data_IF_092337048569
#
_entry.id   IF_092337048569
#
_cell.length_a   1.000
_cell.length_b   1.000
_cell.length_c   1.000
_cell.angle_alpha   90.00
_cell.angle_beta   90.00
_cell.angle_gamma   90.00
#
_symmetry.space_group_name_H-M   'P 1'
#
loop_
_entity.id
_entity.type
_entity.pdbx_description
1 polymer ?
#
# COMPACT_ATOMS: atom_id res chain seq x y z
N UNK A 1 -13.68 -7.86 -20.65
CA UNK A 1 -13.66 -7.52 -18.60
C UNK A 1 -13.04 -8.95 -18.58
N UNK A 2 -12.31 -9.19 -17.87
CA UNK A 2 -11.65 -10.01 -16.94
C UNK A 2 -12.31 -10.23 -15.93
N UNK A 3 -13.04 -10.78 -15.26
CA UNK A 3 -13.80 -11.03 -13.90
C UNK A 3 -12.89 -11.72 -13.10
N UNK A 4 -12.73 -12.68 -13.35
CA UNK A 4 -11.90 -14.23 -12.96
C UNK A 4 -10.55 -13.39 -12.14
N UNK A 5 -9.83 -13.19 -13.33
CA UNK A 5 -8.04 -12.59 -13.30
C UNK A 5 -8.22 -11.66 -12.34
N UNK A 6 -8.92 -10.70 -12.57
CA UNK A 6 -8.98 -9.65 -10.96
C UNK A 6 -9.59 -9.71 -10.07
N UNK A 7 -10.74 -10.76 -9.67
CA UNK A 7 -10.85 -11.31 -8.37
C UNK A 7 -9.67 -11.98 -7.76
N UNK A 8 -9.63 -12.77 -8.85
CA UNK A 8 -8.09 -13.77 -8.03
C UNK A 8 -6.81 -13.18 -7.83
N UNK A 9 -6.81 -12.40 -8.34
CA UNK A 9 -5.52 -11.13 -8.09
C UNK A 9 -5.42 -10.23 -6.78
N UNK A 10 -6.47 -9.81 -6.53
CA UNK A 10 -6.72 -8.89 -5.22
C UNK A 10 -7.39 -9.57 -4.14
N UNK A 11 -7.55 -10.93 -4.29
CA UNK A 11 -7.85 -11.98 -3.32
C UNK A 11 -6.15 -12.54 -3.41
N UNK A 12 -5.43 -12.66 -3.66
CA UNK A 12 -4.27 -13.03 -3.89
C UNK A 12 -3.32 -12.32 -2.86
N UNK A 13 -3.74 -10.77 -3.74
CA UNK A 13 -2.49 -9.80 -2.77
C UNK A 13 -3.45 -9.50 -1.21
N UNK A 14 -4.64 -9.98 -1.13
CA UNK A 14 -5.18 -9.32 0.12
C UNK A 14 -4.84 -10.63 1.01
N UNK A 15 -5.42 -11.88 0.83
CA UNK A 15 -4.23 -12.89 1.83
C UNK A 15 -2.75 -12.67 2.41
N UNK A 16 -2.09 -12.21 0.98
CA UNK A 16 -0.39 -12.33 1.37
C UNK A 16 -0.52 -11.01 2.33
N UNK A 17 -0.92 -10.03 2.16
CA UNK A 17 -0.81 -8.99 3.05
C UNK A 17 -1.61 -8.97 4.45
N UNK A 18 -2.58 -9.67 4.35
CA UNK A 18 -3.30 -10.24 5.57
C UNK A 18 -1.65 -11.41 6.69
N UNK A 19 -1.61 -12.02 5.69
CA UNK A 19 -0.20 -12.98 6.28
C UNK A 19 1.09 -12.22 7.00
N UNK A 20 1.40 -11.00 6.61
CA UNK A 20 2.48 -9.98 6.42
C UNK A 20 2.24 -9.53 7.36
N UNK A 21 1.04 -8.57 7.39
CA UNK A 21 0.00 -7.79 8.73
C UNK A 21 0.15 -9.15 9.98
N UNK A 22 0.05 -10.31 9.75
CA UNK A 22 -0.30 -10.89 11.03
C UNK A 22 1.47 -10.95 11.40
N UNK A 23 2.22 -11.06 10.78
CA UNK A 23 3.83 -11.59 11.25
C UNK A 23 4.06 -10.18 12.08
N UNK A 24 3.35 -9.33 12.00
CA UNK A 24 4.04 -7.86 12.16
C UNK A 24 2.98 -7.71 13.88
N UNK A 25 1.98 -8.37 13.73
CA UNK A 25 0.91 -8.14 14.79
C UNK A 25 -0.13 -7.62 14.57
N UNK A 26 -0.54 -6.99 13.25
CA UNK A 26 -1.67 -6.27 13.05
C UNK A 26 -2.52 -7.01 12.68
N UNK A 27 -3.64 -7.58 13.35
CA UNK A 27 -4.73 -8.79 13.05
C UNK A 27 -5.72 -8.02 12.38
N UNK A 28 -6.17 -6.73 13.13
CA UNK A 28 -7.20 -6.04 12.85
C UNK A 28 -7.18 -5.34 11.27
N UNK A 29 -5.38 -5.13 11.06
CA UNK A 29 -5.23 -4.40 9.64
C UNK A 29 -5.27 -5.36 8.46
N UNK A 30 -4.79 -6.37 9.00
CA UNK A 30 -4.62 -8.12 8.09
C UNK A 30 -6.01 -8.39 7.12
N UNK A 31 -6.70 -8.49 8.51
CA UNK A 31 -8.36 -8.52 8.01
C UNK A 31 -9.33 -7.95 7.49
N UNK A 32 -9.24 -5.95 8.06
CA UNK A 32 -9.79 -5.23 7.02
C UNK A 32 -9.18 -4.89 6.07
N UNK A 33 -8.08 -5.21 5.41
CA UNK A 33 -7.10 -4.36 4.10
C UNK A 33 -7.98 -5.06 2.90
N UNK A 34 -7.73 -3.67 2.07
CA UNK A 34 -8.51 -3.44 0.51
C UNK A 34 -9.89 -4.06 0.75
N UNK A 35 -10.73 -4.12 1.96
CA UNK A 35 -12.18 -4.46 1.42
C UNK A 35 -12.99 -3.81 0.76
N UNK A 36 -12.67 -2.11 0.37
CA UNK A 36 -13.26 -1.33 -0.79
C UNK A 36 -13.04 -1.89 -2.13
N UNK A 37 -11.87 -2.86 -2.61
CA UNK A 37 -11.52 -3.42 -3.47
C UNK A 37 -12.88 -4.52 -4.10
N UNK A 38 -13.70 -5.15 -3.25
CA UNK A 38 -15.06 -5.60 -3.74
C UNK A 38 -16.28 -4.59 -3.79
N UNK A 39 -16.33 -3.28 -3.44
CA UNK A 39 -17.30 -3.23 -3.56
C UNK A 39 -17.46 -2.69 -5.59
N UNK A 40 -18.67 -2.57 -6.08
CA UNK A 40 -18.57 -2.55 -7.25
C UNK A 40 -18.22 -0.96 -8.00
N UNK A 41 -17.97 0.10 -7.22
CA UNK A 41 -17.09 1.58 -7.45
C UNK A 41 -15.62 1.05 -8.12
N UNK A 42 -14.81 -0.04 -7.23
CA UNK A 42 -13.72 -0.57 -7.67
C UNK A 42 -13.24 -1.90 -8.32
N UNK A 43 -14.29 -2.45 -8.52
CA UNK A 43 -14.32 -3.68 -8.64
C UNK A 43 -14.69 -4.21 -9.93
N UNK A 44 -15.77 -3.24 -10.44
CA UNK A 44 -16.08 -3.20 -12.32
C UNK A 44 -14.93 -2.47 -13.16
N UNK A 45 -14.57 -1.65 -12.34
CA UNK A 45 -13.98 -0.82 -13.56
C UNK A 45 -12.46 -1.87 -13.44
N UNK A 46 -11.90 -2.60 -12.33
CA UNK A 46 -10.80 -3.60 -12.04
C UNK A 46 -11.27 -4.56 -13.16
N UNK A 47 -11.94 -4.67 -13.35
CA UNK A 47 -12.63 -5.87 -14.22
C UNK A 47 -12.47 -5.55 -15.87
N UNK A 48 -13.02 -4.35 -15.98
CA UNK A 48 -12.89 -3.91 -17.46
C UNK A 48 -11.60 -3.68 -17.68
N UNK A 49 -10.84 -3.39 -16.78
CA UNK A 49 -9.29 -2.56 -17.40
C UNK A 49 -8.19 -3.56 -16.63
N UNK A 50 -8.36 -4.68 -16.34
CA UNK A 50 -7.77 -5.92 -16.04
C UNK A 50 -6.45 -6.26 -17.32
N UNK A 51 -5.50 -6.18 -17.38
CA UNK A 51 -4.68 -6.78 -17.95
C UNK A 51 -3.67 -7.72 -17.70
N UNK A 52 -3.24 -7.81 -16.19
CA UNK A 52 -3.12 -9.07 -15.71
C UNK A 52 -1.37 -8.90 -15.76
N UNK A 53 -0.45 -8.01 -16.41
CA UNK A 53 1.10 -7.38 -15.62
C UNK A 53 0.60 -6.19 -14.62
N UNK A 54 0.00 -5.26 -14.83
CA UNK A 54 -0.14 -4.20 -13.72
C UNK A 54 -1.20 -3.58 -13.37
N UNK A 55 -1.22 -2.47 -12.75
CA UNK A 55 -2.78 -2.07 -12.01
C UNK A 55 -3.75 -1.60 -13.17
N UNK A 56 -5.02 -2.28 -13.11
CA UNK A 56 -6.15 -1.86 -13.61
C UNK A 56 -6.48 0.15 -13.78
N UNK A 57 -5.87 -0.01 -12.73
CA UNK A 57 -6.03 1.77 -12.40
C UNK A 57 -5.42 2.92 -13.37
N UNK A 58 -4.28 1.76 -14.12
CA UNK A 58 -3.60 2.86 -14.91
C UNK A 58 -4.14 3.12 -16.30
N UNK A 59 -4.51 1.65 -16.31
CA UNK A 59 -5.62 2.22 -17.95
C UNK A 59 -6.73 2.65 -17.82
N UNK A 60 -7.83 2.58 -16.77
CA UNK A 60 -8.48 3.60 -16.32
C UNK A 60 -8.15 4.95 -16.43
N UNK A 61 -7.18 5.35 -16.27
CA UNK A 61 -6.20 6.81 -16.23
C UNK A 61 -6.30 7.01 -17.54
N UNK A 62 -5.87 6.51 -18.34
CA UNK A 62 -5.69 6.39 -19.87
C UNK A 62 -6.80 6.67 -20.68
N UNK A 63 -7.59 5.79 -20.02
CA UNK A 63 -8.90 6.04 -20.98
C UNK A 63 -9.99 7.16 -20.54
N UNK A 64 -9.63 7.83 -19.37
CA UNK A 64 -10.92 8.69 -18.66
C UNK A 64 -10.07 10.04 -18.35
N UNK A 65 -8.79 10.08 -18.21
CA UNK A 65 -8.10 11.36 -17.76
C UNK A 65 -8.21 10.91 -16.04
N UNK A 66 -8.78 10.49 -15.12
CA UNK A 66 -8.35 9.91 -13.76
C UNK A 66 -9.20 8.22 -13.61
N UNK A 67 -8.86 8.15 -12.66
CA UNK A 67 -9.26 6.37 -11.82
C UNK A 67 -10.33 6.58 -11.02
N UNK A 68 -11.33 6.19 -10.83
CA UNK A 68 -12.75 6.18 -10.40
C UNK A 68 -12.47 5.65 -9.24
N UNK A 69 -11.87 3.99 -9.84
CA UNK A 69 -11.24 3.04 -8.63
C UNK A 69 -10.10 3.58 -7.25
N UNK A 70 -9.10 4.31 -8.18
CA UNK A 70 -7.93 4.49 -6.86
C UNK A 70 -8.87 5.62 -6.28
N UNK A 71 -9.55 6.48 -6.74
CA UNK A 71 -9.67 7.82 -5.97
C UNK A 71 -11.02 7.43 -4.69
N UNK A 72 -11.70 6.56 -5.66
CA UNK A 72 -12.30 5.57 -3.96
C UNK A 72 -11.78 4.55 -3.31
N UNK A 73 -10.59 3.76 -3.41
CA UNK A 73 -9.63 3.33 -2.75
C UNK A 73 -8.93 4.11 -1.87
N UNK A 74 -7.88 4.90 -2.62
CA UNK A 74 -7.62 5.36 -1.27
C UNK A 74 -8.10 6.48 -0.35
N UNK A 75 -9.26 6.87 -0.08
CA UNK A 75 -10.01 7.83 0.30
C UNK A 75 -10.72 6.86 1.31
N UNK A 76 -10.22 5.06 1.08
CA UNK A 76 -10.72 4.48 2.04
C UNK A 76 -10.10 3.21 2.99
N UNK A 77 -9.13 3.28 2.23
CA UNK A 77 -7.85 2.32 2.92
C UNK A 77 -6.61 3.59 3.02
N UNK A 78 -6.60 3.51 4.47
CA UNK A 78 -5.55 4.40 5.53
C UNK A 78 -3.95 4.31 5.47
N UNK A 79 -3.38 3.00 4.75
CA UNK A 79 -2.46 2.65 4.83
C UNK A 79 -2.07 3.31 3.11
N UNK A 80 -2.47 4.00 2.47
CA UNK A 80 -2.30 4.47 1.54
C UNK A 80 -1.96 5.96 1.48
N UNK A 81 -0.80 6.88 1.46
CA UNK A 81 -0.07 8.12 2.05
C UNK A 81 -1.22 9.13 1.47
N UNK A 82 -1.83 9.27 0.18
CA UNK A 82 -2.95 10.16 -0.33
C UNK A 82 -4.10 10.27 0.51
N UNK A 83 -4.41 9.32 2.14
CA UNK A 83 -5.64 9.05 2.44
C UNK A 83 -4.98 10.26 3.81
N UNK A 84 -3.86 10.82 3.86
CA UNK A 84 -3.23 11.60 4.62
C UNK A 84 -2.76 12.97 4.27
N UNK A 85 -3.43 13.39 3.25
CA UNK A 85 -3.54 14.85 2.69
C UNK A 85 -4.41 15.80 2.50
N UNK A 86 -4.21 16.56 3.29
CA UNK A 86 -5.03 18.21 3.71
C UNK A 86 -4.46 19.11 4.07
N UNK A 87 -5.09 20.31 4.62
CA UNK A 87 -4.95 21.47 4.35
C UNK A 87 -3.81 21.92 5.51
N UNK A 88 -2.94 22.40 5.07
CA UNK A 88 -1.98 22.77 6.20
C UNK A 88 -2.33 23.98 7.07
N UNK A 89 -2.29 23.84 8.33
CA UNK A 89 -2.83 24.48 9.02
C UNK A 89 -2.33 26.28 9.49
N UNK A 90 -1.19 26.57 7.94
CA UNK A 90 -0.53 27.87 8.31
C UNK A 90 0.43 28.03 7.08
N UNK A 91 -0.13 26.86 5.70
CA UNK A 91 0.53 27.22 4.62
C UNK A 91 -0.66 26.84 3.52
N UNK A 92 -0.30 27.66 2.63
CA UNK A 92 -1.19 27.48 1.77
C UNK A 92 -1.00 26.20 0.81
N UNK A 93 -2.06 25.63 0.28
CA UNK A 93 -2.43 24.19 -0.02
C UNK A 93 -2.32 23.41 0.83
N UNK A 94 -2.63 21.79 -0.29
CA UNK A 94 -2.29 20.71 0.58
C UNK A 94 -1.29 20.04 0.76
N UNK A 95 -0.75 19.04 2.49
CA UNK A 95 0.07 19.21 3.04
C UNK A 95 -0.19 17.29 3.53
N UNK A 96 1.00 16.50 3.60
CA UNK A 96 1.05 15.38 4.41
C UNK A 96 1.20 15.49 5.73
N UNK A 97 -0.05 14.63 6.18
CA UNK A 97 0.26 14.68 7.86
C UNK A 97 0.76 13.32 8.51
N UNK A 98 0.94 13.72 9.54
CA UNK A 98 1.39 12.32 10.38
C UNK A 98 0.93 11.66 10.33
N UNK A 99 1.28 10.18 9.44
CA UNK A 99 0.90 8.98 9.57
C UNK A 99 1.10 7.80 10.70
N UNK A 100 -0.20 7.69 11.56
CA UNK A 100 0.07 6.49 12.17
C UNK A 100 0.77 5.42 12.32
N UNK A 101 1.89 4.97 13.25
CA UNK A 101 3.17 3.57 13.04
C UNK A 101 2.33 2.43 12.02
N UNK A 102 1.31 1.85 12.81
CA UNK A 102 0.15 0.98 12.46
C UNK A 102 -0.33 1.03 10.60
N UNK A 103 -0.27 2.19 10.33
CA UNK A 103 -0.72 2.32 8.60
C UNK A 103 0.39 2.59 7.94
N UNK A 104 1.56 3.09 8.67
CA UNK A 104 3.29 2.49 7.91
C UNK A 104 3.23 1.58 7.78
N UNK A 105 3.53 0.61 8.99
CA UNK A 105 3.32 -0.87 8.92
C UNK A 105 2.58 -1.55 7.65
N UNK A 106 1.55 -1.53 7.98
CA UNK A 106 0.38 -1.59 6.67
C UNK A 106 0.97 -1.71 5.54
N UNK A 107 1.59 -0.31 5.03
CA UNK A 107 1.92 0.23 3.75
C UNK A 107 3.08 -0.39 3.29
N UNK A 108 4.23 -1.06 4.53
CA UNK A 108 5.03 -1.72 4.02
C UNK A 108 4.61 -3.01 3.05
N UNK A 109 3.92 -4.10 4.26
CA UNK A 109 3.15 -4.98 4.20
C UNK A 109 2.45 -4.85 2.80
N UNK A 110 1.85 -4.24 2.15
CA UNK A 110 1.34 -4.13 1.14
C UNK A 110 2.31 -3.73 0.19
N UNK A 111 3.24 -3.09 -0.28
CA UNK A 111 4.45 -2.88 -1.15
C UNK A 111 4.96 -3.91 -1.06
N UNK A 112 5.09 -4.95 -0.19
CA UNK A 112 6.10 -6.27 -0.29
C UNK A 112 5.40 -7.44 -1.35
N UNK A 113 3.86 -7.10 -0.56
CA UNK A 113 3.10 -8.60 -1.38
C UNK A 113 2.53 -7.86 -2.65
N UNK A 114 2.45 -6.90 -2.90
CA UNK A 114 1.98 -6.36 -4.40
C UNK A 114 3.46 -6.47 -5.31
N UNK A 115 4.90 -6.06 -4.69
CA UNK A 115 5.94 -6.71 -5.71
C UNK A 115 6.00 -8.07 -5.47
N UNK A 116 5.74 -9.12 -4.80
CA UNK A 116 5.74 -10.15 -5.21
C UNK A 116 5.04 -10.48 -5.95
N UNK A 117 3.20 -10.07 -5.94
CA UNK A 117 2.28 -10.66 -6.68
C UNK A 117 2.87 -10.28 -8.56
N UNK A 118 3.23 -8.81 -8.60
CA UNK A 118 3.68 -8.47 -10.50
C UNK A 118 4.77 -8.74 -10.44
N UNK A 119 5.76 -9.28 -9.66
CA UNK A 119 7.26 -9.71 -10.05
C UNK A 119 7.58 -10.96 -10.14
N UNK A 120 6.49 -11.81 -9.75
CA UNK A 120 6.72 -13.03 -9.49
C UNK A 120 8.33 -13.94 -8.90
N UNK A 121 8.57 -14.50 -10.02
CA UNK A 121 9.92 -14.93 -10.14
C UNK A 121 10.98 -13.67 -10.20
N UNK A 122 11.09 -12.59 -10.46
CA UNK A 122 11.67 -11.73 -10.30
C UNK A 122 11.58 -11.21 -9.28
N UNK A 123 10.84 -11.29 -8.14
CA UNK A 123 11.05 -10.82 -6.74
C UNK A 123 12.44 -10.75 -6.13
N UNK A 124 13.11 -9.94 -5.64
CA UNK A 124 13.62 -9.53 -4.60
C UNK A 124 13.30 -8.31 -3.50
N UNK A 125 14.23 -9.17 -1.97
CA UNK A 125 13.80 -8.29 -0.87
C UNK A 125 14.07 -6.36 -1.36
N UNK A 126 14.82 -6.43 -2.34
CA UNK A 126 14.72 -4.89 -2.75
C UNK A 126 13.62 -4.24 -3.60
N UNK A 127 12.80 -5.13 -3.85
CA UNK A 127 11.67 -4.73 -4.71
C UNK A 127 10.80 -3.51 -4.57
N UNK A 128 10.52 -3.71 -3.35
CA UNK A 128 9.69 -2.64 -2.72
C UNK A 128 9.95 -1.16 -2.59
N UNK A 129 11.97 -1.08 -2.13
CA UNK A 129 11.97 -0.34 -1.94
C UNK A 129 12.30 0.16 -3.12
N UNK A 130 13.02 -0.56 -4.26
CA UNK A 130 13.00 0.19 -5.68
C UNK A 130 12.05 0.51 -6.21
N UNK A 131 10.91 0.43 -6.29
CA UNK A 131 10.11 0.91 -6.46
C UNK A 131 8.93 1.85 -6.30
N UNK A 132 9.21 2.10 -4.58
CA UNK A 132 8.99 3.57 -3.74
C UNK A 132 10.09 4.65 -4.29
N UNK A 133 11.59 4.32 -4.24
CA UNK A 133 12.50 5.17 -4.69
C UNK A 133 12.25 5.86 -6.28
N UNK A 134 11.55 5.25 -7.44
CA UNK A 134 11.21 5.67 -8.81
C UNK A 134 10.57 6.86 -8.70
N UNK A 135 9.54 7.08 -7.35
CA UNK A 135 8.14 7.98 -6.97
C UNK A 135 8.19 8.67 -5.99
N UNK A 136 9.87 8.71 -5.37
CA UNK A 136 10.28 9.35 -4.19
C UNK A 136 9.61 10.86 -3.92
N UNK A 137 9.94 11.24 -4.98
CA UNK A 137 9.95 12.80 -5.34
C UNK A 137 8.20 13.48 -5.88
N UNK A 138 7.87 12.69 -5.68
CA UNK A 138 6.24 12.62 -6.70
C UNK A 138 5.45 12.67 -5.47
N UNK A 139 5.81 11.96 -4.22
CA UNK A 139 4.97 11.68 -2.68
C UNK A 139 4.58 13.39 -1.95
N UNK A 140 3.63 13.44 -1.34
CA UNK A 140 3.36 14.43 -0.67
C UNK A 140 3.16 13.64 0.96
N UNK A 141 4.01 13.88 1.58
CA UNK A 141 4.12 12.82 2.98
C UNK A 141 5.17 13.58 3.63
N UNK A 142 4.15 13.34 5.11
CA UNK A 142 5.40 13.87 6.33
C UNK A 142 6.44 13.68 6.53
N UNK A 143 7.58 14.62 6.35
CA UNK A 143 8.77 14.12 6.51
C UNK A 143 8.86 12.72 8.00
N UNK A 144 8.14 12.77 8.78
CA UNK A 144 8.77 11.50 9.74
C UNK A 144 8.34 10.57 9.56
N UNK A 145 6.88 10.79 8.84
CA UNK A 145 6.27 9.39 8.35
C UNK A 145 7.31 9.01 6.92
N UNK A 146 7.59 9.73 6.12
CA UNK A 146 8.57 9.27 5.19
C UNK A 146 10.00 8.58 5.72
N UNK A 147 10.61 9.56 6.87
CA UNK A 147 11.99 8.44 7.07
C UNK A 147 11.69 7.56 7.87
N UNK A 148 10.44 6.84 8.41
CA UNK A 148 10.41 6.17 9.04
C UNK A 148 9.28 4.50 7.63
N UNK A 149 9.13 5.18 6.57
CA UNK A 149 8.67 4.15 5.70
C UNK A 149 9.75 3.56 5.16
N UNK A 150 10.67 5.03 4.81
CA UNK A 150 11.82 4.47 4.12
C UNK A 150 12.95 3.55 4.56
N UNK A 151 13.17 4.13 6.16
CA UNK A 151 13.65 3.02 6.82
C UNK A 151 13.44 1.57 6.83
N UNK A 152 11.71 1.59 6.84
CA UNK A 152 11.52 0.09 6.96
C UNK A 152 11.79 -0.44 5.95
N UNK A 153 11.45 0.27 4.75
CA UNK A 153 11.25 -0.45 3.07
C UNK A 153 13.19 -0.80 2.56
N UNK A 154 13.77 0.10 3.22
CA UNK A 154 15.68 -0.16 3.06
C UNK A 154 15.83 -1.48 4.12
N UNK A 155 15.10 -1.27 5.55
CA UNK A 155 15.31 -2.88 6.07
C UNK A 155 14.76 -4.12 5.51
N UNK A 156 13.79 -3.47 4.84
CA UNK A 156 13.34 -5.09 3.93
C UNK A 156 14.58 -5.41 3.11
N UNK A 157 14.55 -4.74 2.08
CA UNK A 157 15.90 -4.93 1.26
C UNK A 157 17.36 -5.22 1.84
N UNK A 158 17.62 -4.66 3.08
CA UNK A 158 18.82 -4.79 3.73
C UNK A 158 19.02 -6.33 4.80
N UNK A 159 18.39 -6.35 5.18
CA UNK A 159 17.85 -7.45 6.26
C UNK A 159 17.16 -8.54 5.83
N UNK A 160 16.04 -8.40 5.09
CA UNK A 160 15.23 -9.51 4.79
C UNK A 160 13.36 -9.16 5.30
N UNK A 161 12.58 -9.68 4.92
CA UNK A 161 10.97 -9.88 5.63
C UNK A 161 10.94 -10.07 6.65
N UNK A 162 11.31 -11.12 6.94
CA UNK A 162 11.02 -11.36 8.78
C UNK A 162 11.97 -11.28 9.62
N UNK A 163 13.24 -9.88 9.66
CA UNK A 163 13.39 -9.63 10.82
C UNK A 163 13.22 -8.10 10.86
N UNK A 164 12.60 -7.37 9.28
CA UNK A 164 12.01 -6.54 9.21
C UNK A 164 10.74 -6.10 10.47
N UNK A 165 9.79 -7.52 9.84
CA UNK A 165 8.57 -7.65 10.29
C UNK A 165 8.65 -7.99 12.07
N UNK A 166 9.53 -8.84 12.56
CA UNK A 166 9.70 -8.95 13.83
C UNK A 166 10.17 -7.09 14.57
N UNK A 167 10.89 -6.53 13.68
CA UNK A 167 11.06 -5.32 14.23
C UNK A 167 10.12 -4.33 14.44
N UNK A 168 8.98 -4.31 13.21
CA UNK A 168 7.64 -3.33 12.99
C UNK A 168 6.82 -4.42 14.29
N UNK A 169 6.85 -5.31 14.47
CA UNK A 169 5.80 -6.01 15.42
C UNK A 169 6.47 -5.06 17.13
N UNK A 170 8.13 -5.31 16.88
CA UNK A 170 8.50 -4.96 18.40
C UNK A 170 8.12 -3.20 18.43
N UNK A 171 8.12 -2.91 17.31
CA UNK A 171 7.95 -1.37 17.61
C UNK A 171 6.69 -1.09 17.82
N UNK A 172 5.87 -2.14 16.89
CA UNK A 172 4.33 -1.57 17.31
C UNK A 172 3.58 -2.14 18.99
N UNK A 173 4.49 -2.63 19.74
CA UNK A 173 4.34 -3.35 20.94
C UNK A 173 4.90 -1.99 21.77
N UNK A 174 5.86 -0.92 21.48
CA UNK A 174 6.49 0.11 22.45
C UNK A 174 5.80 1.22 21.97
N UNK A 175 4.65 1.26 21.08
CA UNK A 175 4.09 2.51 20.54
C UNK A 175 2.32 2.35 20.95
N UNK A 176 2.28 1.68 22.00
CA UNK A 176 0.57 2.32 22.78
C UNK A 176 0.28 3.73 21.78
N UNK A 177 -0.05 4.37 20.88
CA UNK A 177 -0.35 5.50 20.44
C UNK A 177 -1.93 5.45 19.97
N UNK A 178 -3.11 5.98 20.69
CA UNK A 178 -4.13 7.07 20.49
C UNK A 178 -4.52 6.43 19.90
#
# INVERSE_FOLDING_TARGET
MNIRGHFDTITHHKLLVMKYCFACGLYRQGLAHDLSKYSPTEFIPGCIYYQGDHSPNEAERQAKGYTAAWLHHKGRNKHHLEYWIDYGGGKTGLVGMKIPLRYICEMVCDRVAASQIYLGDRYTDASAWEYYQRSRDHYLMHPESRAMLEKLLQMVRDKGQERTFAYMKALLGLHEEY
#
